data_IF_280609476017
#
_entry.id   IF_280609476017
#
_cell.length_a   1.000
_cell.length_b   1.000
_cell.length_c   1.000
_cell.angle_alpha   90.00
_cell.angle_beta   90.00
_cell.angle_gamma   90.00
#
_symmetry.space_group_name_H-M   'P 1'
#
loop_
_entity.id
_entity.type
_entity.pdbx_description
1 polymer ?
#
# COMPACT_ATOMS: atom_id res chain seq x y z
N UNK A 1 12.75 -0.54 14.61
CA UNK A 1 13.14 -2.57 14.64
C UNK A 1 13.87 -2.19 13.03
N UNK A 2 14.68 -3.37 12.89
CA UNK A 2 14.61 -3.81 11.62
C UNK A 2 13.67 -4.70 11.07
N UNK A 3 12.87 -4.38 10.29
CA UNK A 3 11.97 -5.48 9.41
C UNK A 3 12.38 -6.36 9.17
N UNK A 4 11.50 -7.68 10.02
CA UNK A 4 11.53 -9.20 9.47
C UNK A 4 11.88 -9.51 8.52
N UNK A 5 12.30 -10.30 7.59
CA UNK A 5 13.24 -10.80 6.33
C UNK A 5 12.27 -11.18 5.24
N UNK A 6 10.82 -11.73 5.76
CA UNK A 6 9.98 -12.22 4.83
C UNK A 6 9.09 -11.05 5.04
N UNK A 7 8.70 -9.86 5.58
CA UNK A 7 7.88 -8.91 5.32
C UNK A 7 8.89 -7.75 4.69
N UNK A 8 10.03 -7.26 4.47
CA UNK A 8 10.96 -6.41 3.67
C UNK A 8 10.02 -6.77 2.82
N UNK A 9 10.17 -7.99 2.00
CA UNK A 9 9.58 -7.21 0.12
C UNK A 9 8.67 -6.27 0.33
N UNK A 10 7.04 -6.44 1.62
CA UNK A 10 6.03 -5.75 1.14
C UNK A 10 6.53 -3.92 1.96
N UNK A 11 7.39 -4.23 2.33
CA UNK A 11 7.79 -2.48 3.01
C UNK A 11 8.93 -1.76 1.72
N UNK A 12 9.43 -2.56 0.69
CA UNK A 12 10.00 -2.58 -0.57
C UNK A 12 8.91 -1.60 -0.87
N UNK A 13 7.41 -2.50 -1.34
CA UNK A 13 6.48 -1.88 -2.34
C UNK A 13 6.31 0.07 -1.73
N UNK A 14 6.28 -0.44 -0.71
CA UNK A 14 5.91 0.66 0.58
C UNK A 14 6.85 1.98 0.39
N UNK A 15 7.97 1.38 -0.15
CA UNK A 15 8.98 2.58 -0.32
C UNK A 15 8.57 3.28 -1.41
N UNK A 16 8.42 2.41 -2.25
CA UNK A 16 7.61 2.85 -4.00
C UNK A 16 6.09 3.88 -3.50
N UNK A 17 5.82 3.02 -3.13
CA UNK A 17 4.40 3.90 -3.06
C UNK A 17 4.31 5.31 -2.01
N UNK A 18 5.10 5.37 -1.43
CA UNK A 18 5.78 6.81 -0.47
C UNK A 18 5.94 7.70 -1.62
N UNK A 19 6.58 7.32 -2.92
CA UNK A 19 7.11 8.42 -3.55
C UNK A 19 6.18 9.08 -4.45
N UNK A 20 5.37 7.93 -5.39
CA UNK A 20 3.85 7.72 -5.68
C UNK A 20 2.63 8.51 -4.75
N UNK A 21 2.57 8.68 -3.78
CA UNK A 21 1.89 9.34 -2.72
C UNK A 21 2.21 10.54 -2.55
N UNK A 22 3.64 10.95 -2.32
CA UNK A 22 3.95 12.32 -2.73
C UNK A 22 4.11 12.99 -3.45
N UNK A 23 4.09 12.72 -5.11
CA UNK A 23 4.05 13.61 -5.83
C UNK A 23 2.42 13.63 -6.16
N UNK A 24 1.33 13.13 -5.80
CA UNK A 24 0.29 12.94 -5.64
C UNK A 24 -0.41 14.22 -4.59
N UNK A 25 0.28 14.21 -3.28
CA UNK A 25 0.27 15.07 -2.36
C UNK A 25 0.29 15.91 -3.28
N UNK A 26 1.71 16.64 -4.18
CA UNK A 26 2.10 17.99 -4.26
C UNK A 26 1.15 18.27 -5.65
N UNK A 27 0.45 17.54 -6.13
CA UNK A 27 -0.34 17.77 -7.36
C UNK A 27 -1.48 19.02 -7.36
N UNK A 28 -1.27 19.98 -8.33
CA UNK A 28 -1.43 21.10 -8.49
C UNK A 28 -1.12 22.43 -7.58
N UNK A 29 0.21 21.87 -6.89
CA UNK A 29 0.98 23.09 -6.42
C UNK A 29 2.19 23.49 -6.70
N UNK A 30 2.36 25.05 -7.09
CA UNK A 30 3.99 25.19 -6.89
C UNK A 30 5.01 24.33 -7.15
N UNK A 31 4.90 23.18 -5.84
CA UNK A 31 5.94 22.25 -5.75
C UNK A 31 6.04 20.79 -7.06
N UNK A 32 4.56 20.44 -7.58
CA UNK A 32 4.74 19.60 -8.77
C UNK A 32 5.69 20.19 -9.85
N UNK A 33 6.48 19.20 -10.22
CA UNK A 33 7.05 19.21 -11.77
C UNK A 33 6.55 18.61 -12.58
N UNK A 34 5.04 17.95 -12.38
CA UNK A 34 4.48 16.91 -13.15
C UNK A 34 2.92 17.82 -13.53
N UNK A 35 3.21 17.36 -14.62
CA UNK A 35 1.41 17.41 -15.47
C UNK A 35 0.10 16.60 -14.64
N UNK A 36 -0.96 17.33 -14.79
CA UNK A 36 -1.69 16.32 -14.57
C UNK A 36 -1.99 14.78 -15.29
N UNK A 37 -1.80 14.66 -16.88
CA UNK A 37 -1.91 13.62 -17.21
C UNK A 37 -0.66 13.23 -16.99
N UNK A 38 0.74 13.58 -16.66
CA UNK A 38 1.70 12.58 -16.36
C UNK A 38 1.02 11.86 -14.98
N UNK A 39 0.45 12.62 -14.26
CA UNK A 39 0.40 12.42 -12.85
C UNK A 39 -0.62 10.99 -12.85
N UNK A 40 -1.69 11.25 -13.81
CA UNK A 40 -2.83 9.88 -14.06
C UNK A 40 -2.03 8.99 -14.53
N UNK A 41 -0.89 9.16 -15.45
CA UNK A 41 -0.11 8.09 -16.53
C UNK A 41 0.03 7.24 -15.27
N UNK A 42 1.28 7.70 -14.44
CA UNK A 42 1.92 7.17 -13.26
C UNK A 42 1.00 6.54 -12.12
N UNK A 43 0.11 7.62 -11.99
CA UNK A 43 -1.15 6.52 -10.71
C UNK A 43 -1.80 4.87 -11.71
N UNK A 44 -2.10 5.12 -12.51
CA UNK A 44 -2.40 3.60 -13.28
C UNK A 44 -1.41 2.67 -13.57
N UNK A 45 -0.08 3.34 -14.10
CA UNK A 45 1.29 2.37 -13.70
C UNK A 45 1.11 1.67 -12.51
N UNK A 46 1.39 2.28 -11.77
CA UNK A 46 1.63 2.10 -10.56
C UNK A 46 0.25 0.94 -9.25
N UNK A 47 -1.21 1.59 -10.45
CA UNK A 47 -1.96 0.93 -9.31
C UNK A 47 -2.07 -0.07 -10.36
N UNK A 48 -1.41 -0.39 -11.33
CA UNK A 48 -1.36 -1.63 -12.16
C UNK A 48 -0.76 -2.78 -11.56
N UNK A 49 0.75 -2.40 -11.85
CA UNK A 49 1.75 -3.05 -11.61
C UNK A 49 2.28 -3.42 -9.98
N UNK A 50 1.94 -2.46 -9.19
CA UNK A 50 2.39 -2.52 -7.72
C UNK A 50 1.21 -2.03 -6.70
N UNK A 51 0.35 -0.90 -6.86
CA UNK A 51 -1.01 -1.04 -5.75
C UNK A 51 -1.84 -2.45 -5.62
N UNK A 52 -2.72 -2.29 -6.88
CA UNK A 52 -3.70 -3.23 -6.15
C UNK A 52 -2.95 -5.06 -5.80
N UNK A 53 -1.92 -5.21 -6.88
CA UNK A 53 -1.15 -6.40 -6.31
C UNK A 53 -0.38 -6.10 -4.57
N UNK A 54 0.07 -6.00 -4.65
CA UNK A 54 0.77 -5.52 -2.92
C UNK A 54 -0.86 -5.87 -2.04
N UNK A 55 -1.99 -5.00 -1.99
CA UNK A 55 -3.12 -5.10 -1.33
C UNK A 55 -3.65 -6.84 -1.45
N UNK A 56 -3.25 -7.24 -2.60
CA UNK A 56 -3.75 -8.77 -2.70
C UNK A 56 -2.87 -10.04 -1.87
N UNK A 57 -1.76 -9.15 -1.65
CA UNK A 57 -0.54 -10.30 -0.94
C UNK A 57 -1.00 -9.79 0.40
N UNK A 58 -1.68 -8.74 0.50
CA UNK A 58 -1.92 -8.16 2.10
C UNK A 58 -3.34 -9.40 2.90
N UNK A 59 -3.98 -9.12 1.87
CA UNK A 59 -5.40 -9.51 1.44
C UNK A 59 -6.01 -10.99 1.99
N UNK A 60 -5.04 -11.67 1.12
CA UNK A 60 -4.94 -12.94 0.90
C UNK A 60 -3.84 -13.51 1.62
N UNK A 61 -3.18 -13.13 1.80
CA UNK A 61 -1.72 -13.94 2.42
C UNK A 61 -1.68 -13.39 4.31
N UNK A 62 -1.33 -12.32 4.25
CA UNK A 62 -0.70 -11.55 5.02
C UNK A 62 -1.40 -11.57 6.32
N UNK A 63 -2.45 -11.21 6.38
CA UNK A 63 -3.54 -10.72 7.09
C UNK A 63 -4.14 -11.96 7.47
N UNK A 64 -4.84 -13.10 6.61
CA UNK A 64 -5.04 -14.38 6.97
C UNK A 64 -4.37 -15.30 8.18
N UNK A 65 -3.08 -14.90 7.69
CA UNK A 65 -1.78 -15.91 8.65
C UNK A 65 -1.66 -15.07 10.53
N UNK A 66 -1.85 -13.67 10.01
CA UNK A 66 -1.98 -12.81 11.25
C UNK A 66 -2.98 -13.16 12.08
N UNK A 67 -4.07 -13.28 11.81
CA UNK A 67 -5.40 -14.22 12.31
C UNK A 67 -5.59 -15.19 12.80
N UNK A 68 -4.62 -16.17 11.74
CA UNK A 68 -4.69 -17.49 12.31
C UNK A 68 -3.81 -17.60 13.47
N UNK A 69 -2.56 -17.15 13.66
CA UNK A 69 -1.40 -17.51 14.66
C UNK A 69 -1.54 -16.23 15.48
N UNK A 70 -2.28 -15.34 15.96
CA UNK A 70 -2.22 -14.38 16.62
C UNK A 70 -3.29 -14.47 17.78
N UNK A 71 -2.73 -15.43 19.38
CA UNK A 71 -3.47 -14.93 20.56
C UNK A 71 -4.86 -14.58 20.37
N UNK A 72 -4.82 -13.30 20.33
CA UNK A 72 -5.36 -11.86 20.90
C UNK A 72 -5.16 -10.89 19.35
N UNK A 73 -5.60 -11.19 18.43
CA UNK A 73 -4.94 -10.63 17.32
C UNK A 73 -6.05 -8.88 17.15
N UNK A 74 -5.66 -8.04 16.59
CA UNK A 74 -6.30 -6.41 16.93
C UNK A 74 -6.74 -6.46 15.54
N UNK A 75 -8.08 -7.24 15.36
CA UNK A 75 -8.90 -7.39 14.26
C UNK A 75 -9.22 -5.63 13.77
N UNK A 76 -9.76 -4.72 14.93
CA UNK A 76 -9.88 -3.07 14.64
C UNK A 76 -8.97 -2.51 13.63
N UNK A 77 -7.43 -2.96 14.19
CA UNK A 77 -6.22 -2.98 13.03
C UNK A 77 -6.72 -3.27 11.87
N UNK A 78 -6.89 -4.18 11.86
CA UNK A 78 -7.00 -5.09 10.38
C UNK A 78 -8.04 -4.47 9.44
N UNK A 79 -9.21 -4.62 9.99
CA UNK A 79 -10.58 -3.80 9.38
C UNK A 79 -10.11 -2.20 8.95
N UNK A 80 -9.17 -1.54 10.10
CA UNK A 80 -9.36 0.00 9.48
C UNK A 80 -8.43 -0.06 7.61
N UNK A 81 -7.22 -0.58 7.85
CA UNK A 81 -6.19 -1.49 6.86
C UNK A 81 -7.02 -1.87 5.56
N UNK A 82 -7.98 -3.01 5.30
CA UNK A 82 -8.73 -3.26 4.77
C UNK A 82 -9.86 -1.72 4.35
N UNK A 83 -10.44 -1.27 5.31
CA UNK A 83 -11.16 -0.26 4.79
C UNK A 83 -10.66 1.51 4.06
N UNK A 84 -9.21 1.72 4.15
CA UNK A 84 -8.62 1.87 3.44
C UNK A 84 -7.78 1.55 2.08
N UNK A 85 -7.74 0.32 2.14
CA UNK A 85 -7.69 -0.47 0.75
C UNK A 85 -8.71 0.09 0.12
N UNK A 86 -10.04 -0.26 0.18
CA UNK A 86 -11.58 -0.25 -0.04
C UNK A 86 -11.70 1.20 -0.67
N UNK A 87 -11.14 2.85 0.30
CA UNK A 87 -10.80 3.48 -0.28
C UNK A 87 -10.39 3.82 -0.98
N UNK A 88 -9.27 3.65 -1.37
CA UNK A 88 -7.58 3.82 -2.10
C UNK A 88 -7.86 3.44 -3.75
N UNK A 89 -9.03 2.12 -3.21
CA UNK A 89 -9.80 1.50 -4.51
C UNK A 89 -10.31 2.73 -5.31
N UNK A 90 -11.40 2.92 -4.44
CA UNK A 90 -12.51 4.11 -4.74
C UNK A 90 -12.01 4.96 -5.37
N UNK A 91 -10.78 5.77 -4.98
CA UNK A 91 -10.32 7.13 -5.01
C UNK A 91 -9.66 6.72 -6.85
N UNK A 92 -9.19 5.34 -6.73
CA UNK A 92 -8.36 5.41 -8.06
C UNK A 92 -9.22 4.94 -9.07
N UNK A 93 -10.44 4.92 -9.10
CA UNK A 93 -11.78 4.30 -10.05
C UNK A 93 -12.19 5.81 -10.15
N UNK A 94 -12.25 6.34 -9.22
CA UNK A 94 -13.07 7.76 -9.35
C UNK A 94 -12.06 8.64 -10.22
N UNK A 95 -10.50 9.01 -9.69
CA UNK A 95 -9.61 9.46 -11.37
C UNK A 95 -9.65 9.38 -12.73
N UNK A 96 -9.97 7.85 -12.32
CA UNK A 96 -9.86 7.25 -13.91
C UNK A 96 -11.17 7.96 -14.38
N UNK A 97 -12.24 7.55 -14.16
CA UNK A 97 -13.73 7.93 -14.81
C UNK A 97 -13.80 9.70 -14.74
N UNK A 98 -13.29 10.49 -14.34
CA UNK A 98 -13.30 11.94 -13.89
C UNK A 98 -12.73 12.83 -15.65
N UNK A 99 -14.06 13.65 -16.06
CA UNK A 99 -14.00 14.26 -17.01
C UNK A 99 -13.40 15.52 -17.05
N UNK A 100 -13.08 15.79 -16.09
CA UNK A 100 -12.17 16.60 -15.79
C UNK A 100 -11.02 16.88 -14.54
N UNK A 101 -10.03 17.74 -15.01
CA UNK A 101 -8.56 17.43 -13.83
C UNK A 101 -9.37 17.50 -12.46
N UNK A 102 -8.69 17.09 -11.51
CA UNK A 102 -9.38 16.75 -10.12
C UNK A 102 -7.93 17.02 -8.79
N UNK A 103 -7.58 17.83 -9.05
CA UNK A 103 -5.77 17.76 -7.96
C UNK A 103 -6.35 17.82 -7.00
N UNK A 104 -7.58 17.95 -6.03
CA UNK A 104 -8.44 17.68 -4.67
C UNK A 104 -7.88 16.17 -4.42
N UNK A 105 -8.80 15.23 -5.41
CA UNK A 105 -8.67 13.92 -5.30
C UNK A 105 -7.72 13.33 -5.55
N UNK A 106 -6.25 13.90 -6.20
CA UNK A 106 -4.92 13.37 -6.15
C UNK A 106 -4.47 13.29 -4.84
N UNK A 107 -4.74 14.67 -4.03
CA UNK A 107 -3.92 14.97 -2.86
C UNK A 107 -4.89 13.95 -2.08
N UNK A 108 -6.47 13.82 -1.88
CA UNK A 108 -6.70 12.94 -0.97
C UNK A 108 -6.06 11.69 -1.25
N UNK A 109 -6.22 10.73 -2.47
CA UNK A 109 -5.01 9.79 -2.49
C UNK A 109 -3.83 9.57 -2.39
N UNK A 110 -3.29 10.36 -2.23
CA UNK A 110 -1.74 10.85 -1.54
C UNK A 110 -1.77 11.19 -0.54
N UNK A 111 -2.60 11.45 0.40
CA UNK A 111 -2.25 11.38 1.67
C UNK A 111 -2.74 9.99 2.56
N UNK A 112 -4.04 9.70 1.81
CA UNK A 112 -4.82 8.20 2.44
C UNK A 112 -3.59 7.03 2.00
N UNK A 113 -2.41 7.10 1.12
CA UNK A 113 -1.43 6.17 0.58
C UNK A 113 -0.47 6.24 2.29
N UNK A 114 -0.03 7.55 2.29
CA UNK A 114 0.90 8.13 3.01
C UNK A 114 0.12 7.44 4.66
N UNK A 115 -0.60 7.65 4.97
CA UNK A 115 -1.11 7.63 5.87
C UNK A 115 -1.65 5.50 6.14
N UNK A 116 -2.01 5.45 4.93
CA UNK A 116 -2.36 3.84 5.01
C UNK A 116 -0.58 2.73 5.39
N UNK A 117 0.47 3.82 4.61
CA UNK A 117 1.90 3.22 4.66
C UNK A 117 1.83 2.80 6.35
N UNK A 118 1.86 4.33 6.58
CA UNK A 118 2.29 4.15 8.08
C UNK A 118 1.56 3.35 8.89
N UNK A 119 0.56 3.08 8.58
CA UNK A 119 -0.39 2.32 10.13
C UNK A 119 0.00 0.99 9.42
N UNK A 120 0.42 0.44 8.67
CA UNK A 120 0.90 -1.32 8.20
C UNK A 120 2.21 -1.15 9.16
N UNK A 121 3.62 -0.03 8.55
CA UNK A 121 4.88 0.06 8.80
C UNK A 121 4.76 0.12 10.21
N UNK A 122 4.19 0.28 10.85
CA UNK A 122 4.55 1.12 12.37
C UNK A 122 3.42 0.40 13.16
N UNK A 123 2.29 0.00 12.79
CA UNK A 123 1.33 -0.53 14.27
C UNK A 123 1.06 -2.12 13.78
N UNK A 124 0.83 -2.42 12.30
CA UNK A 124 0.45 -3.90 11.84
C UNK A 124 1.71 -4.58 11.55
N UNK A 125 2.00 -4.34 10.79
CA UNK A 125 3.70 -5.09 10.76
C UNK A 125 3.94 -5.68 11.99
N UNK A 126 4.58 -4.91 12.49
CA UNK A 126 5.37 -5.39 14.11
C UNK A 126 4.35 -6.07 15.07
N UNK A 127 3.31 -6.06 14.98
CA UNK A 127 1.97 -7.06 15.91
C UNK A 127 1.96 -8.35 14.93
N UNK A 128 2.16 -8.25 13.68
CA UNK A 128 2.35 -9.64 12.52
C UNK A 128 3.38 -9.98 12.88
N UNK A 129 4.98 -9.55 13.28
CA UNK A 129 6.19 -10.04 13.53
C UNK A 129 6.24 -10.74 14.98
N UNK A 130 5.65 -10.18 15.96
CA UNK A 130 5.33 -10.81 17.09
C UNK A 130 4.60 -11.89 17.54
N UNK A 131 3.23 -11.95 16.46
CA UNK A 131 2.53 -13.23 16.66
C UNK A 131 2.57 -14.48 15.35
N UNK A 132 3.29 -14.08 14.44
CA UNK A 132 3.31 -15.55 13.17
C UNK A 132 4.87 -15.59 13.38
N UNK A 133 4.54 -17.56 14.01
CA UNK A 133 6.00 -17.87 13.38
C UNK A 133 6.77 -17.56 12.19
N UNK A 134 8.41 -17.87 12.44
CA UNK A 134 9.14 -17.29 10.92
C UNK A 134 8.82 -18.02 10.31
N UNK A 135 8.75 -19.43 10.16
CA UNK A 135 8.20 -20.41 9.63
C UNK A 135 7.14 -19.98 8.33
N UNK A 136 6.24 -19.95 9.36
CA UNK A 136 5.22 -18.99 8.39
C UNK A 136 5.07 -17.71 7.85
N UNK A 137 6.11 -17.01 7.95
CA UNK A 137 6.02 -15.72 7.45
C UNK A 137 7.13 -16.50 6.59
N UNK A 138 8.02 -17.20 6.30
CA UNK A 138 8.83 -17.41 5.18
C UNK A 138 8.54 -17.79 4.34
N UNK A 139 7.08 -19.10 4.47
CA UNK A 139 5.96 -19.53 3.36
C UNK A 139 5.63 -18.24 2.92
N UNK A 140 4.62 -17.75 3.75
CA UNK A 140 4.05 -16.43 3.38
C UNK A 140 4.70 -15.40 2.02
N UNK A 141 6.12 -15.28 2.10
CA UNK A 141 7.10 -13.97 1.46
C UNK A 141 6.77 -15.20 0.32
N UNK A 142 7.25 -16.35 0.10
CA UNK A 142 7.08 -16.83 -1.55
C UNK A 142 6.15 -16.41 -1.83
N UNK A 143 4.63 -16.07 -1.83
CA UNK A 143 3.28 -16.19 -2.36
C UNK A 143 3.14 -14.41 -2.95
N UNK A 144 4.27 -13.41 -2.08
CA UNK A 144 4.29 -12.38 -3.08
C UNK A 144 4.70 -11.82 -3.91
N UNK A 145 3.69 -11.07 -4.86
CA UNK A 145 4.39 -10.81 -5.81
C UNK A 145 5.54 -9.56 -5.49
N UNK A 146 6.33 -9.41 -6.84
CA UNK A 146 7.67 -8.72 -7.03
C UNK A 146 7.16 -7.65 -7.84
N UNK A 147 7.49 -6.16 -6.77
CA UNK A 147 7.45 -4.97 -7.72
C UNK A 147 8.26 -4.71 -8.90
N UNK A 148 7.83 -3.64 -9.53
CA UNK A 148 7.63 -2.95 -10.59
C UNK A 148 9.69 -2.41 -10.64
N UNK A 149 9.84 -2.32 -9.69
CA UNK A 149 11.23 -1.27 -9.35
C UNK A 149 12.63 -2.53 -8.80
N UNK A 150 12.12 -3.27 -7.99
CA UNK A 150 13.05 -4.50 -7.59
C UNK A 150 13.28 -5.71 -8.20
N UNK A 151 12.04 -5.42 -9.47
CA UNK A 151 12.37 -6.69 -10.45
C UNK A 151 12.85 -6.71 -11.61
N UNK A 152 13.67 -5.49 -12.13
CA UNK A 152 14.32 -5.29 -12.65
C UNK A 152 15.60 -5.47 -13.27
#
# INVERSE_FOLDING_TARGET
MKRHEALTPLSHHHHHALVVALDFKRAGTEKSSKSYKTLIEEMNEFWKEDGEPHFQDEEMILFPIYLIYAEEPDEALVKKALYQHTKIRGLVKELRSLPIKNYDKLNELGHLLDEHIRLEERELFPLIEKAVPDESLYEAKGGYHKDSVSGR
#
